data_IF_754771470989
#
_entry.id   IF_754771470989
#
_cell.length_a   1.000
_cell.length_b   1.000
_cell.length_c   1.000
_cell.angle_alpha   90.00
_cell.angle_beta   90.00
_cell.angle_gamma   90.00
#
_symmetry.space_group_name_H-M   'P 1'
#
loop_
_entity.id
_entity.type
_entity.pdbx_description
1 polymer ?
#
# COMPACT_ATOMS: atom_id res chain seq x y z
N UNK A 1 -4.78 12.72 1.83
CA UNK A 1 -4.64 13.39 0.25
C UNK A 1 -6.20 13.00 -0.50
N UNK A 2 -6.82 13.78 -2.10
CA UNK A 2 -7.52 13.40 -2.42
C UNK A 2 -6.68 13.40 -3.54
N UNK A 3 -7.67 12.30 -4.90
CA UNK A 3 -7.46 12.33 -6.23
C UNK A 3 -8.76 12.53 -6.86
N UNK A 4 -8.96 13.16 -8.31
CA UNK A 4 -10.08 13.03 -8.67
C UNK A 4 -9.74 11.42 -9.65
N UNK A 5 -10.85 10.60 -10.09
CA UNK A 5 -10.86 9.60 -10.78
C UNK A 5 -9.83 10.03 -11.86
N UNK A 6 -9.81 10.84 -12.99
CA UNK A 6 -8.99 11.05 -14.20
C UNK A 6 -7.52 10.91 -13.83
N UNK A 7 -7.39 11.97 -12.46
CA UNK A 7 -5.59 11.39 -11.93
C UNK A 7 -5.56 10.19 -11.37
N UNK A 8 -5.88 9.38 -10.68
CA UNK A 8 -5.91 7.81 -10.72
C UNK A 8 -5.63 6.97 -11.62
N UNK A 9 -6.57 7.56 -12.86
CA UNK A 9 -6.83 6.47 -14.09
C UNK A 9 -5.17 7.04 -14.81
N UNK A 10 -5.12 7.69 -14.87
CA UNK A 10 -3.69 8.27 -15.53
C UNK A 10 -2.25 8.06 -14.86
N UNK A 11 -2.57 7.76 -13.63
CA UNK A 11 -1.39 6.60 -12.96
C UNK A 11 -1.69 5.47 -13.07
N UNK A 12 -2.13 4.55 -12.79
CA UNK A 12 -2.48 3.37 -13.39
C UNK A 12 -2.85 3.03 -15.01
N UNK A 13 -2.32 3.40 -15.79
CA UNK A 13 -2.69 3.46 -16.94
C UNK A 13 -4.15 2.88 -17.36
N UNK A 14 -5.08 3.38 -16.93
CA UNK A 14 -6.58 2.97 -16.61
C UNK A 14 -7.46 4.17 -18.11
N UNK A 15 -8.88 3.78 -18.26
CA UNK A 15 -9.66 3.87 -19.49
C UNK A 15 -10.41 4.75 -18.17
N UNK A 16 -11.07 5.67 -18.09
CA UNK A 16 -12.73 6.13 -17.22
C UNK A 16 -13.38 5.58 -18.19
N UNK A 17 -14.59 5.40 -17.65
CA UNK A 17 -16.04 5.09 -18.05
C UNK A 17 -17.26 5.63 -16.87
N UNK A 18 -17.45 6.89 -17.58
CA UNK A 18 -18.56 7.57 -15.92
C UNK A 18 -17.98 8.67 -16.18
N UNK A 19 -18.00 9.48 -15.07
CA UNK A 19 -18.03 10.89 -14.44
C UNK A 19 -16.35 11.24 -14.34
N UNK A 20 -15.26 11.15 -14.18
CA UNK A 20 -13.67 11.02 -14.54
C UNK A 20 -13.46 11.99 -13.57
N UNK A 21 -14.65 13.26 -12.93
CA UNK A 21 -14.25 14.45 -12.15
C UNK A 21 -14.36 13.77 -10.55
N UNK A 22 -15.28 12.98 -10.09
CA UNK A 22 -15.17 12.76 -8.75
C UNK A 22 -13.71 12.55 -8.02
N UNK A 23 -14.19 13.19 -6.60
CA UNK A 23 -12.89 13.09 -5.92
C UNK A 23 -13.13 12.25 -5.30
N UNK A 24 -11.61 11.06 -5.02
CA UNK A 24 -11.49 9.99 -4.38
C UNK A 24 -10.97 10.47 -2.83
N UNK A 25 -10.97 10.15 -1.79
CA UNK A 25 -10.27 10.18 -0.60
C UNK A 25 -9.59 9.08 0.23
N UNK A 26 -10.16 7.75 -0.94
CA UNK A 26 -9.54 6.34 0.00
C UNK A 26 -9.74 5.40 -0.75
N UNK A 27 -9.02 4.12 -0.87
CA UNK A 27 -9.53 3.14 -1.31
C UNK A 27 -10.54 2.23 0.36
N UNK A 28 -11.20 1.40 -0.29
CA UNK A 28 -12.03 0.49 0.52
C UNK A 28 -12.75 -0.99 -0.32
N UNK A 29 -13.02 -1.70 0.62
CA UNK A 29 -13.80 -3.34 -0.07
C UNK A 29 -15.30 -3.07 -0.57
N UNK A 30 -15.26 -3.69 -1.58
CA UNK A 30 -16.07 -3.37 -2.42
C UNK A 30 -17.26 -3.35 -1.98
N UNK A 31 -17.81 -4.09 -0.85
CA UNK A 31 -19.07 -4.38 -0.45
C UNK A 31 -19.20 -3.45 0.82
N UNK A 32 -18.63 -2.47 1.37
CA UNK A 32 -18.53 -1.84 2.10
C UNK A 32 -17.88 -0.30 1.87
N UNK A 33 -17.58 -0.15 0.47
CA UNK A 33 -17.27 1.25 -0.23
C UNK A 33 -18.40 1.96 0.06
N UNK A 34 -18.01 3.37 0.39
CA UNK A 34 -18.77 4.65 0.45
C UNK A 34 -18.45 5.43 -0.69
N UNK A 35 -19.25 6.77 -0.71
CA UNK A 35 -19.03 7.71 -1.94
C UNK A 35 -18.34 8.33 -1.27
N UNK A 36 -17.31 8.55 -2.47
CA UNK A 36 -15.36 9.09 -2.36
C UNK A 36 -14.44 7.68 -2.38
N UNK A 37 -14.71 6.79 -2.05
CA UNK A 37 -14.05 5.51 -2.06
C UNK A 37 -14.15 4.74 -3.38
N UNK A 38 -12.45 4.24 -3.51
CA UNK A 38 -12.30 3.49 -4.85
C UNK A 38 -12.42 2.27 -4.15
N UNK A 39 -12.61 1.14 -4.77
CA UNK A 39 -12.17 0.02 -4.95
C UNK A 39 -12.08 -1.31 -6.07
N UNK A 40 -11.66 -2.21 -6.05
CA UNK A 40 -11.43 -2.97 -7.78
C UNK A 40 -12.27 -4.54 -7.78
N UNK A 41 -12.53 -4.88 -9.10
CA UNK A 41 -12.88 -6.41 -9.01
C UNK A 41 -12.06 -7.38 -9.94
N UNK A 42 -11.58 -7.81 -9.99
CA UNK A 42 -10.74 -8.42 -10.81
C UNK A 42 -11.62 -9.84 -11.30
N UNK A 43 -12.06 -10.60 -10.45
CA UNK A 43 -13.19 -11.93 -10.65
C UNK A 43 -14.24 -11.86 -10.85
N UNK A 44 -14.66 -12.05 -11.83
CA UNK A 44 -16.34 -12.31 -12.30
C UNK A 44 -16.92 -12.85 -11.25
N UNK A 45 -16.92 -13.72 -10.08
CA UNK A 45 -17.37 -13.83 -9.62
C UNK A 45 -18.36 -13.34 -8.36
N UNK A 46 -17.29 -11.79 -8.40
CA UNK A 46 -17.86 -10.86 -7.14
C UNK A 46 -18.84 -9.91 -8.23
N UNK A 47 -19.27 -9.77 -9.26
CA UNK A 47 -20.27 -9.02 -10.09
C UNK A 47 -21.98 -8.87 -9.17
N UNK A 48 -22.11 -9.45 -8.42
CA UNK A 48 -22.93 -9.32 -7.39
C UNK A 48 -22.47 -7.86 -5.98
N UNK A 49 -21.31 -7.88 -6.65
CA UNK A 49 -21.09 -6.66 -4.99
C UNK A 49 -20.52 -5.79 -5.88
N UNK A 50 -20.13 -5.74 -6.86
CA UNK A 50 -19.97 -4.62 -7.90
C UNK A 50 -21.45 -4.41 -8.49
N UNK A 51 -22.59 -4.66 -8.69
CA UNK A 51 -23.71 -4.54 -8.81
C UNK A 51 -24.27 -3.76 -7.20
N UNK A 52 -24.13 -3.85 -6.49
CA UNK A 52 -24.82 -3.55 -5.32
C UNK A 52 -23.49 -2.05 -4.57
N UNK A 53 -22.67 -2.19 -4.99
CA UNK A 53 -21.50 -1.45 -4.55
C UNK A 53 -22.13 0.30 -4.40
N UNK A 54 -21.46 1.21 -3.50
CA UNK A 54 -21.63 2.41 -3.10
C UNK A 54 -20.23 3.20 -3.67
N UNK A 55 -19.34 2.67 -4.15
CA UNK A 55 -17.75 3.12 -4.36
C UNK A 55 -18.27 4.42 -5.42
N UNK A 56 -17.29 5.46 -5.17
CA UNK A 56 -17.51 6.22 -6.35
C UNK A 56 -16.91 6.12 -7.70
N UNK A 57 -15.77 5.27 -7.90
CA UNK A 57 -14.99 4.54 -8.58
C UNK A 57 -14.60 2.97 -8.92
N UNK A 58 -14.79 2.27 -9.52
CA UNK A 58 -14.45 0.53 -9.33
C UNK A 58 -13.57 0.45 -10.45
N UNK A 59 -12.37 -0.30 -10.14
CA UNK A 59 -11.23 -0.62 -10.80
C UNK A 59 -11.52 -2.34 -11.53
N UNK A 60 -11.98 -2.28 -12.72
CA UNK A 60 -11.96 -3.80 -13.38
C UNK A 60 -11.14 -4.09 -14.40
N UNK A 61 -11.40 -5.29 -15.06
CA UNK A 61 -10.13 -5.51 -16.34
C UNK A 61 -11.29 -5.45 -17.45
N UNK A 62 -10.23 -4.50 -18.47
CA UNK A 62 -10.40 -4.05 -19.75
C UNK A 62 -12.05 -4.74 -20.43
N UNK A 63 -12.39 -6.45 -20.70
CA UNK A 63 -12.93 -7.18 -20.37
C UNK A 63 -14.21 -6.96 -19.53
N UNK A 64 -14.37 -6.13 -18.57
CA UNK A 64 -14.93 -6.35 -17.87
C UNK A 64 -16.82 -6.09 -18.21
N UNK A 65 -18.09 -6.98 -18.29
CA UNK A 65 -18.78 -6.73 -19.02
C UNK A 65 -20.30 -6.99 -18.07
N UNK A 66 -19.93 -6.71 -16.82
CA UNK A 66 -21.13 -6.32 -15.64
C UNK A 66 -21.79 -5.20 -15.34
N UNK A 67 -22.85 -5.09 -14.72
CA UNK A 67 -23.30 -3.29 -14.27
C UNK A 67 -22.61 -3.62 -13.31
N UNK A 68 -22.30 -1.93 -12.79
CA UNK A 68 -21.70 -1.69 -11.89
C UNK A 68 -22.14 0.03 -11.82
N UNK A 69 -22.80 0.44 -10.72
CA UNK A 69 -23.26 1.76 -10.78
C UNK A 69 -22.00 2.96 -10.70
N UNK A 70 -21.60 2.81 -10.46
CA UNK A 70 -19.77 3.24 -10.06
C UNK A 70 -19.06 3.55 -11.32
N UNK A 71 -18.48 4.87 -11.35
CA UNK A 71 -17.60 5.14 -12.23
C UNK A 71 -16.30 4.27 -12.68
N UNK A 72 -16.36 3.33 -13.98
CA UNK A 72 -15.40 2.36 -14.23
C UNK A 72 -13.85 2.80 -14.74
N UNK A 73 -12.78 2.23 -14.12
CA UNK A 73 -11.83 2.45 -14.55
C UNK A 73 -10.87 1.34 -15.26
N UNK A 74 -10.82 0.95 -16.18
CA UNK A 74 -10.69 -0.29 -17.28
C UNK A 74 -8.90 -0.20 -17.28
N UNK A 75 -8.73 -1.85 -16.86
CA UNK A 75 -7.39 -1.91 -16.93
C UNK A 75 -7.04 -3.02 -17.44
N UNK A 76 -5.48 -3.74 -17.70
CA UNK A 76 -5.39 -5.03 -18.24
C UNK A 76 -5.48 -5.91 -16.91
N UNK A 77 -4.63 -5.46 -15.55
CA UNK A 77 -4.45 -5.90 -14.69
C UNK A 77 -5.00 -4.94 -13.36
N UNK A 78 -6.13 -5.50 -12.59
CA UNK A 78 -7.15 -4.93 -11.84
C UNK A 78 -6.45 -5.11 -10.60
N UNK A 79 -5.83 -6.13 -10.12
CA UNK A 79 -5.59 -6.13 -8.59
C UNK A 79 -4.28 -5.46 -8.75
N UNK A 80 -3.16 -5.41 -9.81
CA UNK A 80 -1.72 -4.44 -9.98
C UNK A 80 -2.71 -2.96 -9.79
N UNK A 81 -2.82 -3.20 -10.51
CA UNK A 81 -3.79 -1.28 -10.77
C UNK A 81 -4.11 -0.87 -9.34
N UNK A 82 -4.95 -1.91 -8.33
CA UNK A 82 -5.49 -1.41 -7.43
C UNK A 82 -4.23 -1.20 -6.17
N UNK A 83 -3.71 -2.44 -6.26
CA UNK A 83 -2.55 -2.36 -5.38
C UNK A 83 -1.47 -0.78 -5.47
N UNK A 84 -1.39 -0.39 -6.89
CA UNK A 84 -0.81 0.86 -7.14
C UNK A 84 -1.51 2.19 -6.83
N UNK A 85 -3.04 2.12 -7.09
CA UNK A 85 -3.98 3.24 -6.33
C UNK A 85 -4.12 3.41 -5.22
N UNK A 86 -4.17 2.07 -4.47
CA UNK A 86 -4.12 2.06 -2.74
C UNK A 86 -2.98 2.68 -2.09
N UNK A 87 -1.72 2.52 -3.10
CA UNK A 87 -0.85 3.35 -2.37
C UNK A 87 -0.61 4.86 -2.69
N UNK A 88 -1.46 5.44 -3.55
CA UNK A 88 -1.12 6.77 -3.31
C UNK A 88 -2.08 7.71 -1.94
N UNK A 89 -2.89 6.54 -1.48
CA UNK A 89 -3.37 6.86 -0.56
C UNK A 89 -2.84 6.57 1.04
N UNK A 90 -1.82 5.81 0.80
CA UNK A 90 -0.95 5.17 1.66
C UNK A 90 -0.42 6.48 2.85
N UNK A 91 -0.60 6.34 3.83
CA UNK A 91 0.42 7.54 4.93
C UNK A 91 2.11 7.51 4.18
N UNK A 92 2.66 8.68 4.49
CA UNK A 92 4.27 8.54 3.69
C UNK A 92 4.64 7.82 5.02
N UNK A 93 5.62 6.74 4.47
CA UNK A 93 6.37 6.00 5.23
C UNK A 93 6.93 6.91 6.34
N UNK A 94 6.77 7.02 7.64
CA UNK A 94 7.73 7.40 8.69
C UNK A 94 9.23 7.53 8.22
N UNK A 95 10.13 8.18 7.91
CA UNK A 95 10.92 8.39 7.65
C UNK A 95 11.80 8.16 8.67
N UNK A 96 12.99 7.09 8.66
CA UNK A 96 13.58 7.10 9.63
C UNK A 96 15.84 7.65 8.91
N UNK A 97 15.62 8.67 9.78
CA UNK A 97 17.65 8.87 9.62
C UNK A 97 17.52 7.72 10.40
N UNK A 98 18.96 7.28 9.37
CA UNK A 98 19.83 6.54 9.89
C UNK A 98 20.60 6.82 10.98
N UNK A 99 21.09 5.95 12.16
CA UNK A 99 21.48 5.88 12.98
C UNK A 99 21.07 5.27 14.19
N UNK A 100 22.22 5.37 14.83
CA UNK A 100 21.61 4.19 16.13
C UNK A 100 21.67 5.06 17.56
N UNK A 101 20.33 4.44 18.12
CA UNK A 101 19.86 5.36 18.96
C UNK A 101 21.06 4.97 20.42
N UNK A 102 21.15 6.01 21.33
CA UNK A 102 22.46 5.31 22.26
C UNK A 102 22.29 4.63 23.49
N UNK A 103 20.75 4.24 23.79
CA UNK A 103 20.68 2.76 24.48
C UNK A 103 20.50 1.95 23.82
N UNK A 104 21.22 1.03 22.54
CA UNK A 104 20.74 0.39 21.50
C UNK A 104 22.31 -0.18 22.48
N UNK A 105 21.82 -1.92 22.35
CA UNK A 105 22.95 -2.71 23.15
C UNK A 105 23.50 -3.55 22.09
N UNK A 106 24.36 -3.25 21.23
CA UNK A 106 25.05 -4.02 19.98
C UNK A 106 26.10 -4.56 20.28
N UNK A 107 26.17 -6.22 20.02
CA UNK A 107 27.48 -6.59 20.25
C UNK A 107 28.60 -5.86 19.24
N UNK A 108 29.64 -5.97 19.20
CA UNK A 108 30.30 -5.59 18.78
C UNK A 108 31.09 -6.74 17.58
N UNK A 109 30.54 -7.95 17.79
CA UNK A 109 30.70 -9.14 16.34
C UNK A 109 29.26 -9.20 15.44
N UNK A 110 27.98 -8.30 15.72
CA UNK A 110 27.19 -8.36 14.73
C UNK A 110 27.74 -7.08 13.75
N UNK A 111 26.79 -7.52 12.30
CA UNK A 111 27.48 -6.93 11.34
C UNK A 111 25.74 -6.07 10.78
N UNK A 112 26.58 -4.84 11.10
CA UNK A 112 25.49 -3.78 10.55
C UNK A 112 25.30 -2.97 9.00
N UNK A 113 24.12 -3.56 7.88
CA UNK A 113 24.07 -2.62 6.90
C UNK A 113 24.50 -0.63 7.00
N UNK A 114 24.54 -0.40 5.59
CA UNK A 114 24.78 0.81 5.34
C UNK A 114 23.39 0.95 5.76
N UNK A 115 23.30 2.62 6.43
CA UNK A 115 21.95 3.61 6.69
C UNK A 115 20.83 2.93 7.11
N UNK A 116 21.44 2.38 8.32
CA UNK A 116 20.43 1.46 9.51
C UNK A 116 20.21 2.45 10.43
N UNK A 117 18.46 2.62 10.77
CA UNK A 117 18.55 2.92 11.98
C UNK A 117 17.63 1.82 13.06
N UNK A 118 18.79 2.03 14.17
CA UNK A 118 18.19 0.94 15.55
C UNK A 118 17.79 1.71 16.38
N UNK A 119 16.53 1.52 16.61
CA UNK A 119 15.60 2.71 17.94
C UNK A 119 16.03 1.93 19.24
N UNK A 120 15.73 2.83 19.97
CA UNK A 120 15.87 3.26 21.56
C UNK A 120 15.33 1.43 22.03
N UNK A 121 16.35 1.21 22.82
CA UNK A 121 16.57 0.03 23.71
C UNK A 121 16.62 -1.47 22.79
N UNK A 122 16.98 -1.17 21.85
CA UNK A 122 17.49 -2.38 20.81
C UNK A 122 18.30 -3.19 21.17
N UNK A 123 18.46 -4.42 21.33
CA UNK A 123 19.22 -5.54 21.47
C UNK A 123 19.85 -6.52 20.28
N UNK A 124 21.44 -6.10 19.89
CA UNK A 124 21.45 -7.14 18.78
C UNK A 124 22.66 -8.01 19.81
N UNK A 125 22.48 -9.31 19.35
CA UNK A 125 23.52 -10.02 19.84
C UNK A 125 24.92 -10.46 18.76
N UNK A 126 25.44 -11.51 19.39
CA UNK A 126 26.63 -11.48 18.74
C UNK A 126 26.52 -12.59 17.52
N UNK A 127 26.85 -11.90 16.28
CA UNK A 127 26.97 -12.48 14.89
C UNK A 127 25.81 -12.35 13.92
N UNK A 128 24.90 -11.62 14.76
CA UNK A 128 23.65 -10.96 14.46
C UNK A 128 23.96 -10.35 12.93
N UNK A 129 22.80 -10.03 11.43
CA UNK A 129 23.34 -9.70 10.33
C UNK A 129 22.09 -8.15 10.24
N UNK A 130 22.01 -7.26 9.67
CA UNK A 130 21.37 -6.08 10.08
C UNK A 130 21.44 -5.59 8.58
N UNK A 131 20.92 -6.29 7.54
CA UNK A 131 20.69 -5.26 6.47
C UNK A 131 20.56 -3.63 5.97
N UNK A 132 20.90 -3.49 4.85
CA UNK A 132 21.17 -2.03 4.30
C UNK A 132 19.81 -1.32 4.35
N UNK A 133 20.04 -0.61 4.85
CA UNK A 133 18.35 0.37 4.91
C UNK A 133 17.14 -0.23 6.02
N UNK A 134 17.73 -1.07 6.97
CA UNK A 134 16.98 -1.89 7.78
C UNK A 134 16.51 -0.60 8.90
N UNK A 135 15.14 -0.82 9.09
CA UNK A 135 14.95 0.06 9.89
C UNK A 135 14.47 -1.16 11.32
N UNK A 136 14.87 -1.83 12.77
CA UNK A 136 14.93 -1.83 14.14
C UNK A 136 14.01 -1.39 14.68
N UNK A 137 12.82 -0.98 15.09
CA UNK A 137 12.31 -0.45 15.97
C UNK A 137 12.16 -0.27 17.49
N UNK A 138 12.06 0.58 18.44
CA UNK A 138 12.29 0.84 19.87
C UNK A 138 12.19 -1.13 20.54
N UNK A 139 13.04 -1.21 21.67
CA UNK A 139 12.83 -2.28 22.17
C UNK A 139 12.74 -4.01 21.74
N UNK A 140 13.31 -3.89 20.39
CA UNK A 140 13.40 -4.84 19.43
C UNK A 140 14.47 -6.16 20.22
N UNK A 141 14.51 -7.30 19.75
CA UNK A 141 15.56 -8.13 20.50
C UNK A 141 15.67 -8.92 18.97
N UNK A 142 17.42 -8.71 18.61
CA UNK A 142 18.01 -9.65 17.24
C UNK A 142 18.78 -10.69 18.26
N UNK A 143 18.33 -11.90 18.44
CA UNK A 143 19.27 -12.76 18.40
C UNK A 143 20.70 -13.59 17.86
N UNK A 144 21.07 -14.29 18.46
CA UNK A 144 22.31 -14.60 17.88
C UNK A 144 22.34 -15.60 16.76
N UNK A 145 23.37 -14.77 15.96
CA UNK A 145 23.33 -15.43 14.30
C UNK A 145 22.37 -15.33 13.67
N UNK A 146 21.34 -14.14 13.80
CA UNK A 146 20.20 -13.84 12.81
C UNK A 146 20.60 -13.05 11.42
N UNK A 147 20.63 -13.76 9.97
CA UNK A 147 20.57 -12.91 9.35
C UNK A 147 19.33 -12.59 8.59
#
# INVERSE_FOLDING_TARGET
MNFTIAEIAEKISGTVEGDASVKITGPADIRNALPGQISFVANPRYASSAENTKASAVIVPSNWDRPCPATLIRVENADKAFAFAANLFALPSIAFEPGIHPSAVISDSANLGKDVFIGANVVIEPGAVIGDNSVVYPGCYIGHSVL
#
